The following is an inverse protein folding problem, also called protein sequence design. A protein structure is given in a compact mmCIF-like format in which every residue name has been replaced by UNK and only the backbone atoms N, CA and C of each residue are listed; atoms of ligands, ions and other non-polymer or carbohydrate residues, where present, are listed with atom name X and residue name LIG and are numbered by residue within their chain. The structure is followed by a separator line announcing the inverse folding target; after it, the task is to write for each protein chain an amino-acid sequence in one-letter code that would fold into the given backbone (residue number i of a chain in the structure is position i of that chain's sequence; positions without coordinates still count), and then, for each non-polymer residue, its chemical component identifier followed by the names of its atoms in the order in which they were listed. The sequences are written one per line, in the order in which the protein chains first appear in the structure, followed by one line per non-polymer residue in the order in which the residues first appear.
data_IF_134900145406
#
_entry.id   IF_134900145406
#
_cell.length_a   1.000
_cell.length_b   1.000
_cell.length_c   1.000
_cell.angle_alpha   90.00
_cell.angle_beta   90.00
_cell.angle_gamma   90.00
#
_symmetry.space_group_name_H-M   'P 1'
#
loop_
_entity.id
_entity.type
_entity.pdbx_description
1 polymer ?
#
# COMPACT_ATOMS: atom_id res chain seq x y z
N UNK A 1 5.72 27.69 6.13
CA UNK A 1 5.68 26.23 7.16
C UNK A 1 6.96 26.01 6.63
N UNK A 2 7.82 24.75 7.63
CA UNK A 2 8.40 23.73 7.05
C UNK A 2 8.10 22.39 6.33
N UNK A 3 8.50 22.61 5.00
CA UNK A 3 8.26 21.08 3.84
C UNK A 3 9.11 20.43 3.39
N UNK A 4 9.19 19.35 3.08
CA UNK A 4 10.12 18.67 2.22
C UNK A 4 10.06 18.95 0.47
N UNK A 5 10.32 19.50 -0.37
CA UNK A 5 10.24 19.87 -1.50
C UNK A 5 11.72 19.38 -2.56
N UNK A 6 11.13 18.44 -3.55
CA UNK A 6 11.96 18.87 -4.70
C UNK A 6 12.63 19.92 -5.63
N UNK A 7 13.75 20.72 -4.88
CA UNK A 7 14.24 22.13 -5.67
C UNK A 7 14.40 22.18 -6.86
N UNK A 8 15.38 20.95 -7.51
CA UNK A 8 16.06 20.47 -8.33
C UNK A 8 15.64 18.91 -9.17
N UNK A 9 15.62 18.22 -9.96
CA UNK A 9 16.09 17.01 -10.43
C UNK A 9 16.83 16.08 -8.92
N UNK A 10 16.74 14.84 -8.56
CA UNK A 10 17.45 14.09 -7.84
C UNK A 10 17.62 15.11 -6.51
N UNK A 11 17.14 15.85 -5.90
CA UNK A 11 17.39 16.81 -4.82
C UNK A 11 16.43 17.59 -4.41
N UNK A 12 16.17 17.10 -3.01
CA UNK A 12 15.11 17.94 -2.30
C UNK A 12 15.78 18.90 -1.04
N UNK A 13 14.59 19.37 -0.42
CA UNK A 13 15.50 20.30 0.55
C UNK A 13 14.47 20.30 1.62
N UNK A 14 14.62 20.99 2.89
CA UNK A 14 14.07 21.09 3.74
C UNK A 14 13.54 23.04 3.28
N UNK A 15 12.42 23.46 2.81
CA UNK A 15 12.20 24.79 3.00
C UNK A 15 11.17 24.60 4.23
N UNK A 16 10.95 26.27 4.34
CA UNK A 16 10.59 26.72 6.02
C UNK A 16 9.52 28.18 5.75
N UNK A 17 9.48 28.39 4.20
CA UNK A 17 8.80 29.34 3.89
C UNK A 17 7.22 28.93 3.09
N UNK A 18 7.35 27.84 2.56
CA UNK A 18 6.31 27.40 1.86
C UNK A 18 4.93 27.22 2.68
N UNK A 19 3.98 28.10 1.61
CA UNK A 19 2.30 28.62 2.28
C UNK A 19 1.60 27.52 2.34
N UNK A 20 0.79 27.18 3.85
CA UNK A 20 0.32 25.81 4.29
C UNK A 20 -1.14 26.29 3.02
N UNK A 21 -1.28 24.59 2.60
CA UNK A 21 -1.92 24.21 0.93
C UNK A 21 -3.28 24.87 1.69
N UNK A 22 -4.14 25.30 0.40
CA UNK A 22 -5.28 25.37 0.41
C UNK A 22 -6.46 24.25 0.52
N UNK A 23 -7.61 24.15 1.73
CA UNK A 23 -8.52 23.40 1.99
C UNK A 23 -9.35 23.24 0.47
N UNK A 24 -9.23 21.66 -0.10
CA UNK A 24 -10.47 21.74 -1.40
C UNK A 24 -11.57 21.56 -1.12
N UNK A 25 -12.38 21.35 -1.71
CA UNK A 25 -13.69 20.93 -0.80
C UNK A 25 -14.13 18.84 -0.48
N UNK A 26 -13.23 18.35 -1.35
CA UNK A 26 -13.04 16.91 -0.67
C UNK A 26 -11.88 16.13 -0.14
N UNK A 27 -11.26 17.22 0.35
CA UNK A 27 -10.19 16.78 1.32
C UNK A 27 -10.53 17.06 2.93
N UNK A 28 -9.32 17.05 3.77
CA UNK A 28 -9.21 17.88 4.81
C UNK A 28 -7.63 18.31 4.83
N UNK A 29 -7.24 19.36 5.84
CA UNK A 29 -6.06 20.05 6.21
C UNK A 29 -5.95 19.43 7.54
N UNK A 30 -4.87 18.66 7.51
CA UNK A 30 -4.15 18.54 8.63
C UNK A 30 -2.90 18.73 8.81
N UNK A 31 -2.76 18.85 10.60
CA UNK A 31 -1.75 19.78 10.97
C UNK A 31 -0.69 17.90 11.55
N UNK A 32 0.44 17.75 10.91
CA UNK A 32 0.89 16.46 10.78
C UNK A 32 2.04 16.26 11.95
N UNK A 33 1.77 14.84 12.54
CA UNK A 33 2.52 14.43 13.70
C UNK A 33 3.78 13.69 13.50
N UNK A 34 3.32 12.62 12.65
CA UNK A 34 4.32 11.73 11.92
C UNK A 34 4.50 11.33 10.59
N UNK A 35 5.58 10.88 10.19
CA UNK A 35 5.41 10.52 8.80
C UNK A 35 5.97 9.11 8.63
N UNK A 36 5.54 8.58 7.65
CA UNK A 36 6.26 7.06 7.68
C UNK A 36 7.17 7.27 5.58
N UNK A 37 8.35 6.98 5.97
CA UNK A 37 9.18 6.81 4.84
C UNK A 37 9.24 5.20 3.85
N UNK A 38 8.64 5.35 2.42
CA UNK A 38 8.29 4.65 1.78
C UNK A 38 9.43 4.57 0.50
N UNK A 39 9.78 3.03 0.00
CA UNK A 39 9.97 3.38 -1.01
C UNK A 39 10.60 4.44 -2.32
N UNK A 40 8.40 4.28 -2.35
CA UNK A 40 8.03 5.27 -3.14
C UNK A 40 8.84 6.83 -3.38
N UNK A 41 8.92 7.20 -2.15
CA UNK A 41 9.11 8.23 -1.73
C UNK A 41 10.38 8.73 -2.67
N UNK A 42 11.27 8.19 -2.27
CA UNK A 42 12.82 8.67 -3.05
C UNK A 42 12.94 7.79 -4.50
N UNK A 43 11.97 7.34 -4.93
CA UNK A 43 11.96 6.84 -6.66
C UNK A 43 11.25 7.85 -7.13
N UNK A 44 10.54 9.09 -6.56
CA UNK A 44 9.89 9.79 -7.21
C UNK A 44 10.75 11.00 -7.00
N UNK A 45 11.70 11.55 -6.09
CA UNK A 45 13.03 12.30 -5.93
C UNK A 45 13.56 12.15 -7.10
N UNK A 46 14.38 10.88 -6.94
CA UNK A 46 15.44 10.24 -8.29
C UNK A 46 14.82 9.90 -9.73
N UNK A 47 13.63 10.04 -9.69
CA UNK A 47 13.50 9.42 -11.56
C UNK A 47 12.26 10.19 -12.00
N UNK A 48 11.45 10.67 -11.21
CA UNK A 48 9.59 10.84 -11.51
C UNK A 48 9.47 12.28 -11.38
N UNK A 49 9.68 12.81 -10.46
CA UNK A 49 9.00 14.10 -9.82
C UNK A 49 9.48 15.50 -10.31
N UNK A 50 8.91 16.59 -10.51
CA UNK A 50 9.84 17.83 -10.88
C UNK A 50 10.08 19.15 -9.97
N UNK A 51 11.06 19.60 -10.13
CA UNK A 51 11.09 20.55 -8.03
C UNK A 51 9.83 21.40 -8.90
N UNK A 52 9.70 21.76 -7.02
CA UNK A 52 8.54 22.28 -6.50
C UNK A 52 7.29 21.42 -5.90
N UNK A 53 7.15 20.05 -6.27
CA UNK A 53 6.24 19.44 -5.55
C UNK A 53 6.86 18.94 -4.17
N UNK A 54 5.74 18.69 -3.56
CA UNK A 54 5.90 17.98 -1.81
C UNK A 54 5.92 16.72 -1.86
N UNK A 55 7.03 16.20 -0.71
CA UNK A 55 7.45 14.46 -0.85
C UNK A 55 6.50 14.40 0.06
N UNK A 56 6.55 12.98 -0.08
CA UNK A 56 5.64 11.93 1.29
C UNK A 56 4.62 11.41 0.98
N UNK A 57 4.00 10.29 0.91
CA UNK A 57 2.97 9.77 0.50
C UNK A 57 2.44 9.19 2.27
N UNK A 58 3.16 8.50 3.30
CA UNK A 58 2.36 7.96 4.49
C UNK A 58 2.36 9.35 5.37
N UNK A 59 1.42 9.62 6.51
CA UNK A 59 1.36 10.67 7.52
C UNK A 59 0.20 9.95 8.66
N UNK A 60 0.47 10.88 9.75
CA UNK A 60 -0.54 10.39 10.82
C UNK A 60 -0.66 12.44 11.16
N UNK A 61 -1.50 12.15 11.46
CA UNK A 61 -1.87 13.66 11.99
C UNK A 61 -3.25 14.60 12.85
N UNK A 62 -3.50 15.34 13.04
CA UNK A 62 -4.37 15.97 13.37
C UNK A 62 -5.25 16.93 12.49
N UNK A 63 -6.55 16.70 12.46
CA UNK A 63 -7.60 17.53 11.31
C UNK A 63 -7.68 18.84 12.01
N UNK A 64 -7.41 19.60 11.76
CA UNK A 64 -7.50 21.20 11.63
C UNK A 64 -8.80 22.02 10.53
N UNK A 65 -8.76 21.02 9.45
CA UNK A 65 -10.61 21.87 8.55
C UNK A 65 -10.98 20.35 8.00
N UNK A 66 -12.29 20.62 7.57
CA UNK A 66 -12.63 19.76 7.06
C UNK A 66 -13.69 20.03 5.60
N UNK A 67 -13.17 19.35 4.50
CA UNK A 67 -13.95 19.94 3.33
C UNK A 67 -15.66 19.91 3.48
N UNK A 68 -16.31 20.97 2.71
CA UNK A 68 -17.75 20.56 2.79
C UNK A 68 -18.29 19.32 1.70
N UNK A 69 -17.49 18.56 0.64
CA UNK A 69 -17.86 17.33 0.13
C UNK A 69 -17.35 16.40 0.49
N UNK A 70 -16.46 16.30 1.88
CA UNK A 70 -16.08 14.91 2.23
C UNK A 70 -17.20 14.37 3.00
N UNK A 71 -17.25 12.86 2.93
CA UNK A 71 -18.91 12.57 3.55
C UNK A 71 -18.39 11.43 4.40
N UNK A 72 -16.97 11.37 5.01
CA UNK A 72 -16.86 10.73 6.34
C UNK A 72 -16.95 11.61 7.40
N UNK A 73 -17.58 11.31 8.57
CA UNK A 73 -17.56 12.22 9.74
C UNK A 73 -16.30 12.34 10.57
N UNK A 74 -15.41 13.49 9.82
CA UNK A 74 -14.72 13.62 10.61
C UNK A 74 -14.77 15.32 11.18
N UNK A 75 -13.85 15.79 12.18
CA UNK A 75 -14.11 16.91 12.51
C UNK A 75 -12.87 17.43 12.98
N UNK A 76 -12.18 18.77 13.27
CA UNK A 76 -11.49 19.26 13.50
C UNK A 76 -10.82 18.27 15.51
N UNK A 77 -10.03 18.58 15.75
CA UNK A 77 -9.32 18.02 16.33
C UNK A 77 -9.25 16.03 16.13
N UNK A 78 -9.85 15.57 15.16
CA UNK A 78 -9.49 14.00 15.04
C UNK A 78 -8.49 13.90 14.99
N UNK A 79 -7.91 12.26 15.35
CA UNK A 79 -6.25 11.58 14.95
C UNK A 79 -6.68 11.21 13.51
N UNK A 80 -5.93 11.31 12.62
CA UNK A 80 -6.05 10.49 11.63
C UNK A 80 -4.77 9.94 10.79
N UNK A 81 -5.04 8.91 9.78
CA UNK A 81 -3.66 8.65 9.22
C UNK A 81 -4.45 8.43 7.83
N UNK A 82 -3.44 7.91 7.18
CA UNK A 82 -3.58 7.79 5.38
C UNK A 82 -2.35 7.60 4.78
N UNK A 83 -3.01 8.03 3.32
CA UNK A 83 -2.02 7.86 2.35
C UNK A 83 -2.19 9.45 1.68
N UNK A 84 -1.56 9.71 1.03
CA UNK A 84 -1.59 10.79 0.05
C UNK A 84 -0.63 10.51 -1.60
N UNK A 85 -0.67 11.26 -2.04
CA UNK A 85 -0.05 11.31 -3.39
C UNK A 85 1.29 12.45 -3.44
N UNK A 86 2.18 11.81 -2.63
CA UNK A 86 3.11 13.05 -2.70
C UNK A 86 4.20 13.04 -3.74
N UNK A 87 4.86 14.02 -4.17
CA UNK A 87 5.87 14.22 -5.61
C UNK A 87 4.83 14.30 -6.54
N UNK A 88 3.67 14.75 -6.76
CA UNK A 88 2.54 14.78 -7.65
C UNK A 88 2.42 16.33 -8.73
N UNK A 89 3.27 15.77 -10.01
CA UNK A 89 3.62 16.69 -10.61
C UNK A 89 2.19 17.71 -11.50
N UNK A 90 0.90 16.61 -10.52
CA UNK A 90 -0.44 17.39 -11.28
C UNK A 90 -0.82 18.38 -10.17
N UNK A 91 -0.72 17.97 -8.91
CA UNK A 91 -0.84 19.01 -7.85
C UNK A 91 0.47 19.08 -7.01
N UNK A 92 1.00 19.84 -6.88
CA UNK A 92 2.38 19.87 -6.02
C UNK A 92 2.27 20.29 -4.98
N UNK A 93 0.67 20.59 -3.98
CA UNK A 93 0.98 20.94 -2.73
C UNK A 93 0.80 19.50 -1.97
N UNK A 94 0.03 18.17 -2.66
CA UNK A 94 0.40 17.27 -2.56
C UNK A 94 1.27 16.47 -2.11
N UNK A 95 1.39 15.63 -0.71
CA UNK A 95 2.56 15.28 -0.14
C UNK A 95 2.26 15.14 1.06
N UNK A 96 3.11 14.81 1.92
CA UNK A 96 3.19 14.97 3.76
C UNK A 96 4.33 14.95 4.28
N UNK A 97 5.14 15.28 3.63
CA UNK A 97 6.33 15.78 4.52
C UNK A 97 6.66 17.03 4.61
N UNK A 98 5.28 17.52 5.60
CA UNK A 98 5.23 19.18 5.93
C UNK A 98 4.26 19.37 7.04
N UNK A 99 4.53 20.25 7.86
CA UNK A 99 3.94 20.62 9.37
C UNK A 99 2.84 20.84 9.37
N UNK A 100 1.71 21.30 7.80
CA UNK A 100 0.52 20.98 7.45
C UNK A 100 0.23 20.54 6.13
N UNK A 101 -0.82 19.67 5.59
CA UNK A 101 -0.80 19.10 4.29
C UNK A 101 -2.42 18.88 3.92
N UNK A 102 -2.60 18.93 2.66
CA UNK A 102 -3.95 18.46 2.40
C UNK A 102 -4.14 17.04 1.69
N UNK A 103 -5.37 16.38 2.30
CA UNK A 103 -5.28 14.59 1.89
C UNK A 103 -6.61 14.86 1.40
N UNK A 104 -6.78 13.45 0.65
CA UNK A 104 -8.59 13.22 0.07
C UNK A 104 -9.13 12.68 1.12
N UNK A 105 -10.13 13.35 1.58
CA UNK A 105 -11.28 12.86 3.13
C UNK A 105 -11.67 11.76 3.14
N UNK A 106 -12.58 11.29 1.79
CA UNK A 106 -13.26 9.82 2.48
C UNK A 106 -12.01 8.78 2.16
N UNK A 107 -11.10 8.77 1.90
CA UNK A 107 -9.53 7.73 1.59
C UNK A 107 -8.99 7.77 2.91
N UNK A 108 -9.17 8.49 3.89
CA UNK A 108 -8.14 8.37 5.29
C UNK A 108 -9.11 8.03 6.16
N UNK A 109 -8.91 7.65 7.49
CA UNK A 109 -9.02 7.10 8.76
C UNK A 109 -8.79 7.47 9.93
N UNK A 110 -9.81 7.41 10.96
CA UNK A 110 -9.10 7.69 12.68
C UNK A 110 -8.37 6.92 13.13
N UNK A 111 -7.32 7.36 13.41
CA UNK A 111 -6.54 6.23 14.31
C UNK A 111 -7.24 5.79 15.82
N UNK A 112 -6.81 4.88 15.54
CA UNK A 112 -7.63 4.21 17.19
C UNK A 112 -6.89 4.43 18.30
N UNK A 113 -7.52 4.47 19.63
CA UNK A 113 -7.24 5.53 20.86
C UNK A 113 -5.63 4.67 21.32
N UNK A 114 -5.67 2.70 21.11
CA UNK A 114 -4.55 2.05 21.76
C UNK A 114 -3.22 2.25 20.49
N UNK A 115 -3.73 3.03 19.42
CA UNK A 115 -2.21 3.15 18.45
C UNK A 115 -1.38 4.33 18.31
N UNK A 116 -0.80 4.72 18.58
CA UNK A 116 0.66 5.77 18.72
C UNK A 116 0.35 6.58 17.28
N UNK A 117 0.71 7.71 16.53
CA UNK A 117 1.58 8.46 15.93
C UNK A 117 2.12 7.77 14.81
N UNK A 118 3.17 7.48 15.02
CA UNK A 118 4.18 6.70 14.84
C UNK A 118 3.60 5.48 14.27
N UNK A 119 3.23 4.83 14.62
CA UNK A 119 2.28 3.38 14.42
C UNK A 119 1.30 3.26 13.25
N UNK A 120 0.62 4.86 13.04
CA UNK A 120 -0.32 4.38 12.34
C UNK A 120 0.22 5.12 10.97
N UNK A 121 1.20 6.44 11.26
CA UNK A 121 1.68 6.45 9.84
C UNK A 121 2.44 5.69 8.89
N UNK A 122 2.74 4.33 9.47
CA UNK A 122 3.28 3.38 8.71
C UNK A 122 2.54 2.57 8.01
N UNK A 123 0.84 3.12 7.88
CA UNK A 123 -0.11 1.99 7.19
C UNK A 123 -0.36 2.44 5.58
N UNK A 124 -0.86 3.83 5.41
CA UNK A 124 -1.29 4.60 4.56
C UNK A 124 -0.80 3.91 3.22
N UNK A 125 -0.10 3.86 2.86
CA UNK A 125 0.84 3.09 1.23
C UNK A 125 0.15 1.89 1.42
N UNK A 126 0.92 0.77 2.77
CA UNK A 126 0.60 -0.42 2.77
C UNK A 126 -0.96 -0.75 2.56
N UNK A 127 -2.17 -0.05 3.51
CA UNK A 127 -3.43 -0.63 3.30
C UNK A 127 -3.81 -0.53 2.08
N UNK A 128 -3.78 0.78 1.71
CA UNK A 128 -3.69 0.96 0.09
C UNK A 128 -3.71 0.33 -1.06
N UNK A 129 -2.46 -0.20 -0.33
CA UNK A 129 -1.72 -1.46 -2.01
C UNK A 129 -2.21 -2.33 -1.77
N UNK A 130 -2.26 -2.98 -0.23
CA UNK A 130 -3.13 -4.61 -0.13
C UNK A 130 -4.69 -4.47 -0.50
N UNK A 131 -5.13 -3.25 -0.11
CA UNK A 131 -6.36 -3.36 -0.86
C UNK A 131 -6.75 -3.60 -2.40
N UNK A 132 -5.87 -2.82 -3.14
CA UNK A 132 -5.92 -3.12 -4.49
C UNK A 132 -5.24 -4.38 -4.67
N UNK A 133 -4.22 -4.92 -4.40
CA UNK A 133 -3.83 -6.01 -4.67
C UNK A 133 -4.25 -6.98 -4.34
N UNK A 134 -4.71 -7.53 -3.21
CA UNK A 134 -5.51 -8.46 -2.39
C UNK A 134 -7.19 -8.31 -3.10
N UNK A 135 -7.75 -7.07 -2.91
CA UNK A 135 -9.46 -7.75 -3.45
C UNK A 135 -9.52 -6.80 -4.64
N UNK A 136 -8.98 -5.90 -5.11
CA UNK A 136 -9.38 -5.44 -6.37
C UNK A 136 -9.08 -6.11 -7.41
N UNK A 137 -7.72 -6.31 -7.33
CA UNK A 137 -6.81 -7.36 -8.72
C UNK A 137 -7.20 -8.86 -8.24
N UNK A 138 -6.65 -9.34 -7.09
CA UNK A 138 -6.70 -10.57 -7.17
C UNK A 138 -8.29 -11.66 -6.66
N UNK A 139 -9.06 -10.30 -6.52
CA UNK A 139 -10.71 -10.96 -6.19
C UNK A 139 -10.62 -11.97 -5.11
N UNK A 140 -9.91 -11.41 -3.71
CA UNK A 140 -9.82 -12.74 -2.67
C UNK A 140 -11.28 -11.68 -1.60
N UNK A 141 -11.95 -12.72 -1.59
CA UNK A 141 -13.28 -12.55 -0.48
C UNK A 141 -12.45 -11.45 0.42
N UNK A 142 -13.70 -10.87 1.14
CA UNK A 142 -12.68 -9.34 2.05
C UNK A 142 -13.60 -10.10 3.45
N UNK A 143 -11.87 -9.46 4.24
CA UNK A 143 -12.49 -10.13 5.73
C UNK A 143 -13.52 -10.29 6.77
N UNK A 144 -14.72 -9.42 6.19
CA UNK A 144 -15.65 -9.55 6.59
C UNK A 144 -16.28 -11.00 6.10
N UNK A 145 -15.94 -11.77 5.27
CA UNK A 145 -17.07 -12.63 4.45
C UNK A 145 -15.87 -13.59 4.14
N UNK A 146 -14.98 -14.28 5.19
CA UNK A 146 -13.72 -14.86 4.41
C UNK A 146 -14.11 -16.35 4.22
N UNK A 147 -13.36 -16.37 2.56
CA UNK A 147 -13.61 -18.29 2.57
C UNK A 147 -13.71 -19.03 3.42
N UNK A 148 -14.49 -20.43 3.50
CA UNK A 148 -14.44 -21.59 4.43
C UNK A 148 -13.20 -22.63 3.87
N UNK A 149 -13.31 -22.87 2.94
CA UNK A 149 -12.11 -23.43 2.26
C UNK A 149 -11.16 -22.51 2.06
N UNK A 150 -9.69 -23.05 3.12
CA UNK A 150 -8.21 -22.49 2.58
C UNK A 150 -7.74 -22.61 1.65
N UNK A 151 -8.28 -21.86 0.31
CA UNK A 151 -7.33 -22.01 -0.71
C UNK A 151 -5.79 -21.29 -0.51
N UNK A 152 -4.85 -21.87 -1.35
CA UNK A 152 -3.57 -21.73 -0.74
C UNK A 152 -3.08 -19.67 -1.96
N UNK A 153 -2.54 -18.79 -1.45
CA UNK A 153 -1.84 -17.80 -1.69
C UNK A 153 -0.31 -17.23 -1.24
N UNK A 154 0.37 -16.95 -2.57
CA UNK A 154 1.89 -16.69 -1.75
C UNK A 154 1.65 -15.73 -1.82
N UNK A 155 2.05 -14.80 -1.04
CA UNK A 155 2.84 -13.50 -1.05
C UNK A 155 4.15 -13.44 -0.57
N UNK A 156 4.70 -13.06 -1.97
CA UNK A 156 6.59 -12.85 -2.07
C UNK A 156 6.87 -11.57 -1.38
N UNK A 157 7.28 -12.03 -0.76
CA UNK A 157 8.20 -10.67 0.05
C UNK A 157 7.52 -10.56 1.59
N UNK A 158 7.03 -11.40 2.12
CA UNK A 158 6.53 -11.38 2.92
C UNK A 158 6.80 -10.64 4.74
N UNK A 159 8.15 -9.77 4.38
CA UNK A 159 8.90 -8.99 5.65
C UNK A 159 8.90 -7.94 5.03
N UNK A 160 8.24 -7.43 4.14
CA UNK A 160 8.01 -5.77 3.63
C UNK A 160 7.00 -5.43 4.65
N UNK A 161 7.12 -3.85 4.48
CA UNK A 161 5.98 -3.39 5.18
C UNK A 161 4.51 -3.95 3.93
N UNK A 162 4.62 -3.84 3.05
CA UNK A 162 3.35 -4.63 1.96
C UNK A 162 3.12 -5.96 2.73
N UNK A 163 3.62 -6.24 2.64
CA UNK A 163 4.12 -7.77 2.96
C UNK A 163 3.32 -8.49 4.12
N UNK A 164 3.77 -8.02 5.17
CA UNK A 164 3.67 -8.02 6.58
C UNK A 164 1.79 -7.80 6.47
N UNK A 165 1.24 -6.65 6.18
CA UNK A 165 -0.09 -6.28 6.01
C UNK A 165 -0.68 -7.98 5.38
N UNK A 166 0.06 -7.41 4.26
CA UNK A 166 -0.92 -8.83 2.94
C UNK A 166 -1.30 -10.12 3.59
N UNK A 167 -0.15 -10.41 4.47
CA UNK A 167 -0.18 -11.68 5.28
C UNK A 167 -1.12 -11.65 5.68
N UNK A 168 -1.57 -10.49 6.44
CA UNK A 168 -2.91 -10.61 8.07
C UNK A 168 -3.83 -10.39 6.85
N UNK A 169 -4.03 -9.90 6.06
CA UNK A 169 -5.37 -9.28 5.20
C UNK A 169 -5.91 -10.76 4.60
N UNK A 170 -4.58 -11.74 4.36
CA UNK A 170 -5.50 -12.83 3.52
C UNK A 170 -5.47 -14.05 4.74
N UNK A 171 -4.96 -14.17 5.75
CA UNK A 171 -5.43 -14.84 6.79
C UNK A 171 -6.81 -14.76 7.53
N UNK A 172 -7.25 -13.18 7.10
CA UNK A 172 -8.72 -12.82 7.89
C UNK A 172 -9.28 -12.59 7.01
N UNK A 173 -8.96 -13.41 5.56
CA UNK A 173 -9.80 -13.37 4.78
C UNK A 173 -10.14 -15.11 4.40
N UNK A 174 -9.54 -16.04 5.79
CA UNK A 174 -9.43 -17.59 5.19
C UNK A 174 -8.72 -18.07 4.45
N UNK A 175 -7.73 -17.59 3.91
CA UNK A 175 -6.75 -18.19 2.99
C UNK A 175 -5.37 -18.88 3.40
N UNK A 176 -4.85 -20.11 3.02
CA UNK A 176 -3.91 -20.86 3.30
C UNK A 176 -2.53 -19.54 2.97
N UNK A 177 -2.10 -18.45 3.77
CA UNK A 177 -0.48 -18.34 3.24
C UNK A 177 0.64 -18.63 2.73
N UNK A 178 0.82 -18.57 2.42
CA UNK A 178 2.70 -19.27 1.80
C UNK A 178 3.44 -17.64 1.58
N UNK A 179 4.59 -17.99 1.84
CA UNK A 179 5.31 -16.41 1.88
C UNK A 179 7.21 -16.65 1.72
N UNK A 180 7.61 -15.67 0.88
CA UNK A 180 9.10 -15.58 1.18
C UNK A 180 9.72 -14.69 1.70
N UNK A 181 10.69 -15.13 2.64
CA UNK A 181 11.63 -13.85 3.08
C UNK A 181 13.02 -14.57 3.25
N UNK A 182 13.79 -13.55 3.98
CA UNK A 182 14.78 -13.70 4.70
C UNK A 182 15.04 -14.94 5.55
N UNK A 183 15.98 -15.74 5.66
CA UNK A 183 15.56 -16.47 6.77
C UNK A 183 15.11 -16.24 8.85
N UNK A 184 16.13 -15.11 8.62
CA UNK A 184 15.79 -14.05 9.99
C UNK A 184 14.57 -13.95 10.50
N UNK A 185 13.80 -13.36 9.30
CA UNK A 185 12.32 -12.97 9.29
C UNK A 185 11.39 -13.96 9.08
N UNK A 186 11.76 -15.33 9.45
CA UNK A 186 10.56 -16.80 9.17
C UNK A 186 9.44 -16.78 10.25
N UNK A 187 10.30 -16.29 11.77
CA UNK A 187 9.34 -15.85 13.11
C UNK A 187 8.23 -14.75 12.77
N UNK A 188 9.07 -13.50 12.29
CA UNK A 188 7.90 -12.62 12.18
C UNK A 188 6.50 -13.10 11.50
N UNK A 189 7.59 -13.48 10.12
CA UNK A 189 5.76 -13.50 9.57
C UNK A 189 5.16 -14.73 9.96
N UNK A 190 5.63 -15.84 10.11
CA UNK A 190 4.73 -17.06 11.22
C UNK A 190 3.70 -15.83 12.02
N UNK A 191 4.77 -14.79 12.85
CA UNK A 191 3.71 -14.51 14.19
C UNK A 191 2.59 -13.81 13.28
N UNK A 192 2.72 -13.16 12.36
CA UNK A 192 1.38 -12.38 11.52
C UNK A 192 0.60 -13.14 10.87
N UNK A 193 0.71 -14.60 10.47
CA UNK A 193 -0.05 -15.36 10.09
C UNK A 193 0.77 -16.35 8.84
N UNK A 194 1.66 -16.64 8.07
CA UNK A 194 2.29 -17.05 7.56
C UNK A 194 2.22 -18.53 7.82
N UNK A 195 1.19 -19.39 6.74
CA UNK A 195 1.10 -21.14 7.49
C UNK A 195 2.85 -22.14 7.20
N UNK A 196 2.90 -20.95 5.94
CA UNK A 196 4.17 -21.92 5.16
C UNK A 196 5.03 -20.44 5.01
N UNK A 197 6.46 -20.51 4.98
CA UNK A 197 7.62 -19.89 4.85
C UNK A 197 9.04 -20.27 4.06
N UNK A 198 9.07 -19.61 2.59
CA UNK A 198 10.19 -19.84 2.32
C UNK A 198 11.57 -18.81 1.81
N UNK A 199 12.67 -19.18 2.16
CA UNK A 199 13.99 -18.54 1.56
C UNK A 199 13.63 -18.65 0.05
N UNK A 200 13.53 -16.97 -0.38
CA UNK A 200 13.67 -17.01 -1.17
C UNK A 200 14.96 -16.95 -1.95
N UNK A 201 15.91 -17.13 -1.93
CA UNK A 201 17.56 -17.33 -2.47
C UNK A 201 17.35 -19.01 -2.48
N UNK A 202 16.65 -19.74 -1.69
CA UNK A 202 16.82 -21.02 -2.45
C UNK A 202 15.90 -21.27 -3.48
N UNK A 203 16.68 -21.44 -4.84
CA UNK A 203 16.31 -21.85 -5.65
C UNK A 203 15.35 -23.18 -6.07
N UNK A 204 15.19 -24.51 -5.22
CA UNK A 204 14.03 -25.08 -5.32
C UNK A 204 12.65 -24.65 -4.65
N UNK A 205 13.03 -23.97 -3.86
CA UNK A 205 11.87 -23.01 -3.04
C UNK A 205 10.39 -22.75 -4.12
N UNK A 206 10.40 -22.43 -5.26
CA UNK A 206 9.25 -22.59 -6.17
C UNK A 206 8.92 -23.93 -6.86
N UNK A 207 9.27 -24.91 -6.74
CA UNK A 207 9.22 -26.64 -6.75
C UNK A 207 8.62 -26.92 -5.40
N UNK A 208 9.46 -26.20 -4.30
CA UNK A 208 8.15 -26.77 -2.99
C UNK A 208 7.35 -26.34 -2.71
N UNK A 209 7.21 -25.18 -2.97
CA UNK A 209 5.87 -24.13 -2.99
C UNK A 209 4.97 -24.91 -4.06
N UNK A 210 4.76 -25.20 -5.37
CA UNK A 210 4.40 -26.17 -6.55
C UNK A 210 3.64 -27.38 -5.15
N UNK A 211 4.96 -28.22 -4.90
CA UNK A 211 4.65 -29.66 -4.33
C UNK A 211 3.46 -29.60 -3.02
N UNK A 212 4.04 -28.38 -2.31
CA UNK A 212 3.24 -27.93 -0.78
C UNK A 212 1.74 -27.57 -1.56
N UNK A 213 1.45 -26.85 -2.39
CA UNK A 213 -0.27 -26.87 -2.48
C UNK A 213 -0.84 -27.94 -3.99
N UNK A 214 0.10 -29.27 -4.18
CA UNK A 214 -0.06 -30.29 -5.29
C UNK A 214 -1.04 -29.31 -6.44
N UNK A 215 0.54 -28.83 -6.53
CA UNK A 215 -0.02 -28.00 -8.54
C UNK A 215 -1.12 -26.82 -8.23
N UNK A 216 -1.53 -26.59 -7.00
CA UNK A 216 -3.20 -25.93 -6.88
C UNK A 216 -2.59 -24.19 -6.64
N UNK A 217 -1.77 -23.92 -6.59
CA UNK A 217 -1.25 -22.08 -6.11
C UNK A 217 -1.30 -21.26 -7.57
N UNK A 218 -2.78 -21.04 -7.39
CA UNK A 218 -3.41 -20.05 -8.31
C UNK A 218 -3.33 -18.83 -8.02
N UNK A 219 -3.11 -18.12 -6.72
CA UNK A 219 -3.12 -16.91 -6.42
C UNK A 219 -1.70 -16.21 -5.63
N UNK A 220 -0.94 -15.12 -6.34
CA UNK A 220 0.15 -14.34 -6.25
C UNK A 220 0.30 -13.23 -6.11
N UNK A 221 0.42 -12.57 -4.98
CA UNK A 221 1.14 -10.88 -4.81
C UNK A 221 2.05 -10.72 -5.32
N UNK A 222 2.89 -10.23 -5.23
CA UNK A 222 4.52 -10.29 -5.19
C UNK A 222 4.90 -9.09 -4.82
N UNK A 223 5.12 -8.70 -3.42
CA UNK A 223 5.70 -7.02 -2.94
C UNK A 223 6.92 -6.52 -3.24
N UNK A 224 7.60 -7.45 -4.05
CA UNK A 224 9.04 -6.95 -4.82
C UNK A 224 9.21 -5.91 -5.96
N UNK A 225 8.45 -6.94 -6.67
CA UNK A 225 8.09 -6.96 -8.30
C UNK A 225 9.68 -5.75 -8.86
N UNK A 226 10.19 -7.29 -9.24
CA UNK A 226 11.60 -7.28 -9.64
C UNK A 226 11.45 -8.15 -10.71
N UNK A 227 12.07 -8.31 -12.14
CA UNK A 227 12.23 -9.34 -13.13
C UNK A 227 12.33 -11.05 -11.93
N UNK A 228 13.36 -11.05 -11.06
CA UNK A 228 13.61 -11.76 -10.80
C UNK A 228 12.81 -12.39 -9.62
N UNK A 229 11.53 -12.00 -8.87
CA UNK A 229 10.42 -11.83 -8.00
C UNK A 229 9.28 -12.62 -8.75
N UNK A 230 9.51 -12.01 -10.06
CA UNK A 230 8.54 -12.30 -11.38
C UNK A 230 8.54 -13.83 -11.69
N UNK A 231 9.97 -14.25 -12.33
CA UNK A 231 10.64 -15.60 -12.47
C UNK A 231 10.24 -16.23 -11.60
N UNK A 232 10.47 -15.77 -10.21
CA UNK A 232 10.06 -17.08 -8.87
C UNK A 232 8.78 -17.55 -8.97
N UNK A 233 7.75 -16.42 -8.75
CA UNK A 233 6.65 -16.45 -8.76
C UNK A 233 5.90 -17.12 -10.05
N UNK A 234 6.39 -17.05 -10.94
CA UNK A 234 6.35 -17.43 -12.17
C UNK A 234 6.34 -19.43 -12.07
N UNK A 235 7.79 -19.66 -11.76
CA UNK A 235 7.85 -20.97 -11.63
C UNK A 235 6.99 -21.61 -10.47
N UNK A 236 6.79 -20.60 -9.46
CA UNK A 236 6.28 -21.34 -8.11
C UNK A 236 4.33 -21.48 -8.28
N UNK A 237 3.87 -20.63 -9.23
CA UNK A 237 2.50 -21.00 -10.14
C UNK A 237 2.04 -22.02 -10.32
N UNK A 238 0.56 -23.00 -10.17
CA UNK A 238 0.59 -24.26 -10.93
C UNK A 238 0.58 -23.86 -11.98
N UNK A 239 1.11 -25.49 -12.55
CA UNK A 239 1.50 -25.61 -14.14
C UNK A 239 -0.18 -25.15 -15.24
N UNK A 240 -1.12 -25.39 -14.52
CA UNK A 240 -2.44 -25.01 -14.98
C UNK A 240 -2.41 -23.20 -15.28
N UNK A 241 -1.76 -22.41 -14.66
CA UNK A 241 -1.75 -20.82 -15.01
C UNK A 241 -1.98 -20.34 -13.62
N UNK A 242 -2.62 -19.02 -13.30
CA UNK A 242 -3.13 -18.87 -12.27
C UNK A 242 -3.17 -16.62 -12.47
N UNK A 243 -3.09 -16.25 -11.40
CA UNK A 243 -3.14 -14.68 -11.26
C UNK A 243 -2.24 -14.17 -10.48
N UNK A 244 -1.34 -13.18 -11.30
CA UNK A 244 0.11 -12.51 -10.80
C UNK A 244 -0.31 -11.38 -10.59
N UNK A 245 -0.14 -10.59 -9.33
CA UNK A 245 -0.31 -8.94 -9.18
C UNK A 245 0.59 -8.93 -8.72
N UNK A 246 1.43 -7.80 -9.07
CA UNK A 246 2.61 -7.23 -8.59
C UNK A 246 2.50 -5.67 -8.23
N UNK A 247 3.24 -4.71 -7.65
CA UNK A 247 3.24 -3.31 -7.13
C UNK A 247 4.07 -2.16 -8.37
N UNK A 248 4.49 -3.38 -9.26
CA UNK A 248 4.95 -2.41 -10.41
C UNK A 248 4.87 -3.18 -11.82
N UNK A 249 5.10 -2.53 -12.82
CA UNK A 249 4.70 -3.03 -14.37
C UNK A 249 5.97 -4.34 -14.33
N UNK A 250 5.64 -5.63 -13.86
CA UNK A 250 6.81 -6.50 -13.72
C UNK A 250 5.69 -7.52 -14.78
N UNK A 251 6.88 -8.35 -15.60
CA UNK A 251 5.90 -9.39 -16.95
C UNK A 251 6.21 -11.08 -15.95
N UNK A 252 5.42 -12.05 -15.91
CA UNK A 252 5.95 -13.21 -16.20
C UNK A 252 5.77 -13.83 -17.73
N UNK A 253 6.78 -14.81 -17.59
CA UNK A 253 6.56 -15.19 -19.41
C UNK A 253 5.45 -16.69 -19.35
N UNK A 254 4.87 -17.17 -19.03
CA UNK A 254 4.25 -17.76 -19.43
C UNK A 254 2.66 -17.36 -19.44
N UNK A 255 2.37 -17.57 -21.14
CA UNK A 255 0.98 -17.62 -21.44
C UNK A 255 -0.66 -17.98 -20.15
N UNK A 256 -0.32 -18.96 -19.47
CA UNK A 256 -1.57 -18.94 -19.24
C UNK A 256 -1.69 -18.32 -17.57
N UNK A 257 -0.73 -17.28 -16.96
CA UNK A 257 -0.43 -16.73 -15.73
C UNK A 257 -0.94 -15.27 -15.94
N UNK A 258 -2.19 -14.56 -15.74
CA UNK A 258 -2.47 -13.29 -15.89
C UNK A 258 -1.76 -12.52 -15.00
N UNK A 259 -0.81 -11.95 -15.69
CA UNK A 259 -0.15 -10.64 -14.54
C UNK A 259 -0.99 -9.31 -15.00
N UNK A 260 -0.46 -8.23 -13.95
CA UNK A 260 -1.36 -7.09 -13.84
C UNK A 260 -0.33 -6.80 -12.72
N UNK A 261 -0.62 -5.08 -12.37
CA UNK A 261 -0.05 -4.27 -11.13
C UNK A 261 -1.13 -3.51 -10.93
N UNK A 262 -0.92 -2.94 -9.67
CA UNK A 262 -1.73 -1.82 -9.38
C UNK A 262 -1.07 -0.76 -8.90
N UNK A 263 -1.37 0.32 -8.87
CA UNK A 263 -1.07 1.62 -8.51
C UNK A 263 -1.74 2.66 -7.33
N UNK A 264 -1.45 2.51 -6.30
CA UNK A 264 -1.92 3.03 -5.15
C UNK A 264 -2.37 4.42 -5.05
N UNK A 265 -1.70 5.12 -5.83
CA UNK A 265 -2.51 6.77 -6.40
C UNK A 265 -3.70 6.50 -7.45
N UNK A 266 -4.33 5.85 -7.77
CA UNK A 266 -5.03 5.52 -8.61
C UNK A 266 -6.53 5.69 -7.20
N UNK A 267 -6.40 5.41 -6.54
CA UNK A 267 -6.82 5.55 -4.94
C UNK A 267 -7.88 6.73 -4.81
N UNK A 268 -6.96 7.09 -5.27
CA UNK A 268 -7.51 9.05 -5.02
C UNK A 268 -8.36 9.17 -5.89
N UNK A 269 -8.43 9.11 -6.81
CA UNK A 269 -9.28 9.32 -7.80
C UNK A 269 -9.13 10.56 -8.69
N UNK A 270 -7.78 11.30 -8.84
CA UNK A 270 -7.59 12.17 -9.63
C UNK A 270 -6.74 11.20 -10.62
N UNK A 271 -6.30 12.49 -11.79
CA UNK A 271 -5.75 12.12 -12.36
C UNK A 271 -4.37 12.64 -11.96
N UNK A 272 -3.14 12.24 -12.82
CA UNK A 272 -2.03 12.53 -12.60
C UNK A 272 -0.80 12.16 -13.73
N UNK A 273 0.49 12.52 -13.32
CA UNK A 273 1.48 11.94 -14.59
C UNK A 273 2.86 11.28 -13.84
N UNK A 274 4.05 10.36 -14.03
CA UNK A 274 4.93 9.71 -14.04
C UNK A 274 5.53 10.56 -14.79
N UNK A 275 6.81 11.46 -14.74
CA UNK A 275 7.21 12.15 -16.01
C UNK A 275 6.12 12.67 -16.90
N UNK A 276 6.67 12.45 -17.87
CA UNK A 276 5.70 12.48 -19.08
C UNK A 276 4.66 11.61 -19.63
N UNK A 277 4.45 10.45 -18.42
CA UNK A 277 3.51 9.49 -18.46
C UNK A 277 2.21 9.67 -18.07
N UNK A 278 0.79 10.13 -18.45
CA UNK A 278 -0.13 10.83 -18.03
C UNK A 278 -1.00 9.33 -17.40
N UNK A 279 -1.53 9.17 -16.22
CA UNK A 279 -2.67 8.50 -15.65
C UNK A 279 -3.82 9.16 -15.60
N UNK A 280 -5.01 8.59 -16.19
CA UNK A 280 -6.46 9.41 -16.12
C UNK A 280 -6.84 8.94 -14.58
N UNK A 281 -7.71 10.06 -13.86
CA UNK A 281 -8.41 9.49 -12.77
C UNK A 281 -9.23 8.18 -13.05
N UNK A 282 -9.23 7.16 -12.14
CA UNK A 282 -9.83 6.13 -11.86
C UNK A 282 -11.10 6.48 -10.63
N UNK A 283 -12.26 6.50 -11.47
CA UNK A 283 -13.12 6.95 -10.40
C UNK A 283 -13.61 5.37 -9.44
N UNK A 284 -13.36 4.40 -9.96
CA UNK A 284 -13.89 3.11 -10.05
C UNK A 284 -12.49 2.78 -8.48
N UNK A 285 -11.32 2.96 -8.85
CA UNK A 285 -10.26 2.72 -7.52
C UNK A 285 -11.04 2.94 -6.49
N UNK A 286 -11.26 4.50 -6.53
CA UNK A 286 -11.82 5.76 -5.50
C UNK A 286 -12.98 4.99 -4.64
N UNK A 287 -13.94 4.53 -5.68
CA UNK A 287 -15.19 3.74 -4.78
C UNK A 287 -14.82 2.64 -4.72
N UNK A 288 -13.86 1.85 -4.59
CA UNK A 288 -13.44 0.61 -4.36
C UNK A 288 -12.34 1.17 -3.01
N UNK A 289 -12.05 2.21 -2.98
CA UNK A 289 -10.83 2.23 -1.93
C UNK A 289 -11.85 2.85 -0.87
N UNK A 290 -12.78 3.82 -0.79
CA UNK A 290 -13.88 4.07 -0.23
C UNK A 290 -14.83 2.93 0.25
N UNK A 291 -14.98 1.54 0.21
CA UNK A 291 -15.61 0.67 0.47
C UNK A 291 -14.81 -0.24 1.46
N UNK A 292 -13.48 -0.31 1.06
CA UNK A 292 -12.22 -1.36 1.65
C UNK A 292 -11.60 -0.43 2.92
N UNK A 293 -11.37 0.77 2.74
CA UNK A 293 -10.74 1.62 4.59
C UNK A 293 -11.31 1.26 5.26
N UNK A 294 -13.24 1.59 5.76
CA UNK A 294 -13.62 0.96 6.61
C UNK A 294 -13.48 -0.15 6.98
N UNK A 295 -13.22 -1.11 6.04
CA UNK A 295 -13.15 -2.39 6.69
C UNK A 295 -11.59 -2.34 7.63
N UNK A 296 -10.59 -1.90 7.06
CA UNK A 296 -9.37 -1.90 7.32
C UNK A 296 -9.14 -1.10 8.31
N UNK A 297 -9.54 0.13 8.66
CA UNK A 297 -9.80 0.96 9.89
C UNK A 297 -10.99 0.34 10.77
N UNK A 298 -11.74 -0.79 10.69
CA UNK A 298 -12.62 -1.48 11.61
C UNK A 298 -11.38 -2.62 12.22
N UNK A 299 -10.97 -3.71 11.34
CA UNK A 299 -9.92 -4.20 11.82
C UNK A 299 -8.65 -4.09 12.77
N UNK A 300 -7.81 -2.24 12.56
CA UNK A 300 -6.81 -2.23 12.80
C UNK A 300 -7.74 -1.47 14.33
N UNK A 301 -8.90 -1.16 14.63
CA UNK A 301 -9.14 -0.62 15.91
C UNK A 301 -9.58 -1.71 16.65
N UNK A 302 -9.80 -2.92 16.24
CA UNK A 302 -10.05 -4.45 17.28
C UNK A 302 -8.76 -5.15 17.59
N UNK A 303 -7.39 -4.33 16.94
CA UNK A 303 -6.60 -5.14 17.15
C UNK A 303 -5.80 -6.25 16.34
N UNK A 304 -6.67 -6.28 15.52
CA UNK A 304 -6.78 -7.81 14.26
C UNK A 304 -5.53 -7.62 13.09
N UNK A 305 -5.25 -6.66 13.14
CA UNK A 305 -3.96 -5.59 11.95
C UNK A 305 -3.03 -5.17 12.91
N UNK A 306 -2.01 -5.96 12.83
CA UNK A 306 -0.52 -5.52 13.55
C UNK A 306 0.14 -4.23 12.31
N UNK A 307 1.06 -3.26 13.38
CA UNK A 307 1.81 -2.62 12.06
C UNK A 307 2.99 -3.35 12.02
N UNK A 308 4.02 -3.29 10.65
CA UNK A 308 5.23 -3.79 10.78
C UNK A 308 6.27 -3.07 11.48
N UNK A 309 6.93 -4.02 12.18
CA UNK A 309 7.95 -3.73 13.28
C UNK A 309 8.76 -2.46 12.96
N UNK A 310 9.45 -1.39 13.94
CA UNK A 310 10.23 -0.38 13.32
C UNK A 310 11.44 -1.33 12.66
#
# INVERSE_FOLDING_TARGET
MKAVTIIQPKTESLVTDRPIPKLRDDYLLVKTVSVGLNPTDWKHIAYIAPPGVLVGCDYSGIVEAVGKDVKKQFKKGDRVCGFAHGANAVQPEDGTFAEYIVVKGDVQWKIPESMSFQEAATLGVGISTVGQGLYQSLKLALPTEPIKDATPILIYGGSTATGTLAIQFAKLSGYKVLTTCSPHNFDLVRSLGADEVYDYKDAQAPAKIRNATDNNLKLVFDCISLDASAAFCDNAISTEGGEYSALLNVKVDRANVNDRFTLAYTTIGEAFSFGDVPFPAKPEDRAFAEKFIPIAESLLAQGKVKVHPP
#
